data_IF_651811148625
#
_entry.id   IF_651811148625
#
_cell.length_a   1.000
_cell.length_b   1.000
_cell.length_c   1.000
_cell.angle_alpha   90.00
_cell.angle_beta   90.00
_cell.angle_gamma   90.00
#
_symmetry.space_group_name_H-M   'P 1'
#
loop_
_entity.id
_entity.type
_entity.pdbx_description
1 polymer ?
#
# COMPACT_ATOMS: atom_id res chain seq x y z
N UNK A 1 -14.34 6.76 10.28
CA UNK A 1 -13.23 7.27 10.98
C UNK A 1 -12.28 6.39 11.59
N UNK A 2 -11.75 5.29 10.76
CA UNK A 2 -11.18 4.35 10.79
C UNK A 2 -9.60 3.95 10.05
N UNK A 3 -8.83 4.51 9.82
CA UNK A 3 -7.95 4.50 8.72
C UNK A 3 -6.89 5.94 8.84
N UNK A 4 -6.84 6.55 9.91
CA UNK A 4 -6.37 7.86 9.83
C UNK A 4 -4.63 7.97 9.80
N UNK A 5 -4.46 6.60 10.65
CA UNK A 5 -2.59 6.63 10.67
C UNK A 5 -2.10 5.23 10.10
N UNK A 6 -1.30 5.03 9.51
CA UNK A 6 -0.74 3.74 9.68
C UNK A 6 -0.34 2.98 10.51
N UNK A 7 -0.21 3.41 11.23
CA UNK A 7 0.47 3.42 12.75
C UNK A 7 -0.84 2.51 13.64
N UNK A 8 -2.20 2.52 13.18
CA UNK A 8 -3.38 2.07 13.82
C UNK A 8 -3.09 0.15 13.01
N UNK A 9 -2.36 0.08 12.32
CA UNK A 9 -2.76 -1.18 12.12
C UNK A 9 -1.21 -1.94 11.93
N UNK A 10 -0.22 -1.11 11.90
CA UNK A 10 1.34 -2.15 12.10
C UNK A 10 1.33 -2.66 13.54
N UNK A 11 0.94 -2.71 14.39
CA UNK A 11 0.73 -3.54 16.23
C UNK A 11 -0.41 -4.76 15.61
N UNK A 12 -1.74 -4.91 14.68
CA UNK A 12 -2.36 -5.20 14.70
C UNK A 12 -1.77 -6.35 13.63
N UNK A 13 -1.04 -6.36 12.74
CA UNK A 13 0.16 -6.88 12.36
C UNK A 13 1.01 -7.88 12.47
N UNK A 14 1.77 -7.61 13.71
CA UNK A 14 2.63 -7.62 14.83
C UNK A 14 2.36 -8.90 15.52
N UNK A 15 1.17 -8.39 16.20
CA UNK A 15 0.01 -9.12 16.62
C UNK A 15 -0.31 -10.42 16.40
N UNK A 16 -0.47 -10.67 14.98
CA UNK A 16 -1.13 -11.45 14.14
C UNK A 16 0.30 -12.72 14.01
N UNK A 17 0.82 -11.73 13.74
CA UNK A 17 2.31 -12.61 13.10
C UNK A 17 3.23 -12.87 14.35
N UNK A 18 2.71 -12.91 15.38
CA UNK A 18 3.39 -13.43 16.48
C UNK A 18 4.93 -12.71 16.37
N UNK A 19 5.16 -12.04 15.85
CA UNK A 19 6.76 -11.17 15.64
C UNK A 19 6.74 -9.67 15.97
N UNK A 20 7.70 -9.22 16.00
CA UNK A 20 7.93 -7.76 15.74
C UNK A 20 8.25 -7.20 14.12
N UNK A 21 8.00 -8.37 13.64
CA UNK A 21 8.02 -8.42 11.69
C UNK A 21 7.63 -7.35 11.17
N UNK A 22 6.50 -6.09 11.48
CA UNK A 22 6.30 -4.93 10.56
C UNK A 22 6.58 -3.57 11.40
N UNK A 23 7.24 -2.74 10.44
CA UNK A 23 6.87 -1.36 10.73
C UNK A 23 6.26 -0.30 10.07
N UNK A 24 5.94 1.04 10.64
CA UNK A 24 4.87 1.78 9.82
C UNK A 24 6.29 2.57 8.75
N UNK A 25 6.11 3.16 7.45
CA UNK A 25 6.38 4.01 6.99
C UNK A 25 5.58 5.41 6.34
N UNK A 26 5.61 6.20 7.19
CA UNK A 26 5.04 7.53 6.66
C UNK A 26 5.38 8.19 5.37
N UNK A 27 4.28 8.32 4.52
CA UNK A 27 4.68 9.81 3.60
C UNK A 27 3.93 10.30 3.78
N UNK A 28 4.55 11.67 4.51
CA UNK A 28 3.41 12.66 4.88
C UNK A 28 3.34 13.77 4.22
N UNK A 29 4.23 13.73 2.66
CA UNK A 29 3.84 15.18 1.56
C UNK A 29 2.49 14.91 1.04
N UNK A 30 2.11 15.89 0.52
CA UNK A 30 0.47 15.85 -0.45
C UNK A 30 0.54 15.18 -1.39
N UNK A 31 1.75 14.87 -2.11
CA UNK A 31 2.22 13.54 -2.88
C UNK A 31 3.57 13.51 -2.41
N UNK A 32 3.79 11.61 -3.21
CA UNK A 32 4.92 11.16 -3.14
C UNK A 32 5.92 11.87 -4.13
N UNK A 33 7.48 12.15 -3.01
CA UNK A 33 8.70 12.51 -4.37
C UNK A 33 9.37 11.05 -4.85
N UNK A 34 10.47 11.04 -5.79
CA UNK A 34 10.60 10.24 -6.33
C UNK A 34 11.40 9.32 -5.07
N UNK A 35 12.26 10.09 -4.20
CA UNK A 35 12.86 9.33 -2.97
C UNK A 35 11.78 8.22 -2.64
N UNK A 36 10.93 8.84 -1.98
CA UNK A 36 9.65 8.42 -1.22
C UNK A 36 9.05 7.11 -1.91
N UNK A 37 9.09 7.07 -3.26
CA UNK A 37 8.70 6.30 -4.44
C UNK A 37 9.07 5.29 -4.36
N UNK A 38 10.92 5.52 -5.16
CA UNK A 38 11.52 4.48 -5.25
C UNK A 38 11.89 4.02 -3.83
N UNK A 39 11.44 4.05 -2.30
CA UNK A 39 11.67 3.48 -1.16
C UNK A 39 10.66 2.63 -1.06
N UNK A 40 9.38 3.03 -1.68
CA UNK A 40 8.13 2.40 -1.28
C UNK A 40 8.30 1.09 -2.25
N UNK A 41 8.89 1.51 -3.38
CA UNK A 41 8.91 0.07 -4.73
C UNK A 41 10.13 -0.54 -3.91
N UNK A 42 11.29 -0.38 -3.12
CA UNK A 42 11.98 -1.31 -2.47
C UNK A 42 11.67 -2.19 -1.38
N UNK A 43 10.56 -1.38 -0.46
CA UNK A 43 10.21 -2.23 0.90
C UNK A 43 9.12 -2.78 -0.30
N UNK A 44 8.39 -2.61 -1.04
CA UNK A 44 7.35 -3.37 -1.76
C UNK A 44 7.99 -5.03 -1.89
N UNK A 45 9.27 -4.60 -2.97
CA UNK A 45 10.06 -6.03 -3.52
C UNK A 45 10.20 -7.05 -2.56
N UNK A 46 10.83 -6.21 -1.40
CA UNK A 46 11.91 -7.25 -0.10
C UNK A 46 10.17 -7.43 0.61
N UNK A 47 9.75 -7.02 0.74
CA UNK A 47 8.54 -8.10 1.54
C UNK A 47 7.95 -8.71 1.16
N UNK A 48 7.72 -8.52 -0.32
CA UNK A 48 7.13 -9.73 -1.08
C UNK A 48 7.77 -10.74 -0.94
N UNK A 49 8.91 -10.48 -1.56
CA UNK A 49 9.74 -11.52 -1.48
C UNK A 49 9.91 -12.21 -0.15
N UNK A 50 9.96 -11.42 0.99
CA UNK A 50 10.02 -12.41 2.13
C UNK A 50 8.58 -13.29 2.75
N UNK A 51 7.66 -13.70 1.60
CA UNK A 51 6.39 -14.17 1.70
C UNK A 51 5.29 -13.21 2.57
N UNK A 52 5.73 -11.52 2.08
CA UNK A 52 4.79 -11.41 3.48
C UNK A 52 3.92 -9.78 2.26
N UNK A 53 2.75 -9.42 2.78
CA UNK A 53 1.65 -8.45 1.79
C UNK A 53 2.41 -6.82 2.51
N UNK A 54 2.43 -6.23 1.68
CA UNK A 54 2.83 -4.47 2.33
C UNK A 54 0.96 -4.41 2.37
N UNK A 55 0.80 -3.54 3.57
CA UNK A 55 -0.57 -2.94 3.91
C UNK A 55 -0.26 -1.30 3.94
N UNK A 56 -0.63 -0.71 2.45
CA UNK A 56 -0.95 0.33 2.42
C UNK A 56 -2.41 1.15 2.99
N UNK A 57 -2.11 2.05 3.60
CA UNK A 57 -3.17 3.32 4.04
C UNK A 57 -3.52 3.97 3.08
N UNK A 58 -4.61 4.21 1.93
CA UNK A 58 -4.79 5.00 1.07
C UNK A 58 -6.06 6.07 1.05
N UNK A 59 -6.07 6.96 0.98
CA UNK A 59 -7.31 8.18 0.55
C UNK A 59 -7.37 8.52 -0.93
N UNK A 60 -8.46 9.34 -1.24
CA UNK A 60 -9.22 9.50 -2.58
C UNK A 60 -9.27 8.90 -3.47
N UNK A 61 -8.44 9.44 -4.62
CA UNK A 61 -9.12 8.62 -6.21
C UNK A 61 -7.84 7.84 -6.74
N UNK A 62 -7.34 7.06 -7.02
CA UNK A 62 -6.49 6.36 -8.52
C UNK A 62 -7.05 5.60 -9.37
N UNK A 63 -6.29 5.55 -10.32
CA UNK A 63 -6.44 4.70 -11.92
C UNK A 63 -5.29 3.79 -11.74
N UNK A 64 -6.41 2.02 -11.89
CA UNK A 64 -5.19 1.14 -12.16
C UNK A 64 -4.58 0.90 -13.74
N UNK A 65 -4.18 0.29 -13.75
CA UNK A 65 -3.28 0.36 -15.49
C UNK A 65 -3.98 0.06 -16.54
N UNK A 66 -5.27 -0.83 -16.27
CA UNK A 66 -6.63 -1.22 -17.21
C UNK A 66 -7.37 0.33 -17.21
N UNK A 67 -6.97 1.23 -16.88
CA UNK A 67 -7.48 2.23 -16.86
C UNK A 67 -9.20 2.46 -15.92
N UNK A 68 -9.21 1.31 -14.72
CA UNK A 68 -10.33 1.86 -13.79
C UNK A 68 -10.13 2.94 -12.77
N UNK A 69 -11.45 3.52 -12.27
CA UNK A 69 -11.00 4.18 -11.08
C UNK A 69 -10.94 3.13 -9.78
N UNK A 70 -10.35 3.99 -8.88
CA UNK A 70 -10.94 3.48 -7.40
C UNK A 70 -10.77 4.34 -6.28
N UNK A 71 -12.23 4.54 -5.90
CA UNK A 71 -12.17 5.77 -4.98
C UNK A 71 -12.45 5.77 -3.26
N UNK A 72 -11.93 6.29 -2.59
CA UNK A 72 -11.87 6.01 -1.08
C UNK A 72 -11.42 7.38 -0.36
N UNK A 73 -12.44 8.23 -0.65
CA UNK A 73 -12.17 9.43 -0.05
C UNK A 73 -11.84 9.66 1.34
N UNK A 74 -13.07 8.67 2.17
CA UNK A 74 -12.44 8.82 3.34
C UNK A 74 -11.65 7.83 4.02
N UNK A 75 -10.74 7.00 3.36
CA UNK A 75 -9.57 6.37 3.82
C UNK A 75 -9.61 4.81 3.74
N UNK A 76 -8.80 4.03 2.91
CA UNK A 76 -8.75 2.77 3.18
C UNK A 76 -7.71 1.82 3.20
N UNK A 77 -8.00 0.78 3.98
CA UNK A 77 -6.36 -0.28 4.20
C UNK A 77 -6.66 -1.08 2.52
N UNK A 78 -5.47 -1.13 1.64
CA UNK A 78 -5.18 -2.15 1.17
C UNK A 78 -3.95 -3.01 1.06
N UNK A 79 -3.72 -4.50 0.20
CA UNK A 79 -2.65 -5.13 0.25
C UNK A 79 -2.18 -5.29 -0.69
N UNK A 80 -1.05 -4.95 -0.85
CA UNK A 80 0.54 -4.99 -1.95
C UNK A 80 1.10 -6.85 -1.94
N UNK A 81 0.71 -7.77 -2.39
CA UNK A 81 0.44 -9.02 -2.49
C UNK A 81 1.60 -9.46 -3.84
N UNK A 82 2.12 -8.82 -5.04
CA UNK A 82 2.78 -9.10 -5.64
C UNK A 82 3.26 -7.75 -6.60
N UNK A 83 4.39 -7.75 -7.23
CA UNK A 83 4.70 -6.98 -7.90
C UNK A 83 5.32 -7.61 -9.45
N UNK A 84 5.51 -7.12 -10.64
CA UNK A 84 6.30 -7.04 -11.68
C UNK A 84 7.63 -6.19 -12.63
N UNK A 85 8.12 -6.02 -13.25
CA UNK A 85 8.48 -4.85 -13.80
C UNK A 85 9.56 -4.11 -13.06
N UNK A 86 10.59 -4.75 -11.86
CA UNK A 86 11.39 -4.56 -11.34
C UNK A 86 10.54 -3.69 -10.22
N UNK A 87 9.24 -4.13 -9.85
CA UNK A 87 8.50 -3.25 -8.61
C UNK A 87 7.52 -2.11 -9.56
N UNK A 88 7.98 -1.58 -10.42
CA UNK A 88 6.85 -0.58 -11.36
C UNK A 88 5.38 -0.91 -11.44
N UNK A 89 4.88 -2.00 -11.12
CA UNK A 89 3.93 -2.45 -10.90
C UNK A 89 3.43 -3.08 -9.96
N UNK A 90 2.72 -3.21 -9.20
CA UNK A 90 2.24 -3.71 -8.38
C UNK A 90 0.59 -4.52 -8.47
N UNK A 91 0.68 -6.07 -7.51
CA UNK A 91 -0.58 -6.36 -7.55
C UNK A 91 -1.11 -6.15 -6.34
N UNK A 92 -3.09 -5.29 -6.16
CA UNK A 92 -3.03 -5.57 -5.16
C UNK A 92 -4.48 -5.84 -4.90
N UNK A 93 -4.35 -6.76 -3.50
CA UNK A 93 -5.53 -7.36 -3.14
C UNK A 93 -6.47 -6.33 -2.27
N UNK A 94 -7.44 -5.98 -2.72
CA UNK A 94 -8.41 -5.11 -1.94
C UNK A 94 -9.61 -5.91 -1.48
N UNK A 95 -10.32 -5.83 -0.30
CA UNK A 95 -11.38 -6.88 0.44
C UNK A 95 -12.42 -5.73 0.10
N UNK A 96 -12.66 -4.51 -0.53
CA UNK A 96 -13.80 -3.67 -0.09
C UNK A 96 -15.03 -4.39 -1.26
N UNK A 97 -14.42 -4.64 -2.53
CA UNK A 97 -15.41 -5.11 -2.98
C UNK A 97 -15.34 -6.57 -4.09
N UNK A 98 -15.61 -7.85 -3.91
CA UNK A 98 -15.06 -9.36 -3.85
C UNK A 98 -15.11 -9.09 -5.81
N UNK A 99 -16.04 -8.39 -6.55
CA UNK A 99 -15.58 -8.36 -7.91
C UNK A 99 -14.77 -8.00 -8.29
N UNK A 100 -14.06 -7.15 -8.09
CA UNK A 100 -12.91 -5.94 -8.06
C UNK A 100 -12.03 -6.49 -7.08
N UNK A 101 -11.60 -7.84 -6.67
CA UNK A 101 -10.64 -8.24 -5.34
C UNK A 101 -9.10 -7.86 -5.60
N UNK A 102 -9.06 -8.23 -6.88
CA UNK A 102 -7.49 -7.42 -6.93
C UNK A 102 -7.17 -7.22 -8.86
N UNK A 103 -6.28 -6.02 -8.72
CA UNK A 103 -5.86 -5.11 -9.82
C UNK A 103 -4.65 -4.72 -9.75
N UNK A 104 -3.98 -4.21 -10.85
CA UNK A 104 -2.94 -3.58 -11.01
C UNK A 104 -2.69 -2.26 -10.77
N UNK A 105 -2.07 -1.56 -10.09
CA UNK A 105 -1.68 0.23 -10.52
C UNK A 105 0.04 -0.12 -10.21
N UNK A 106 0.08 0.91 -11.08
CA UNK A 106 1.62 1.42 -11.11
C UNK A 106 2.21 2.05 -9.15
N UNK A 107 3.64 1.77 -9.35
CA UNK A 107 3.94 1.98 -7.80
C UNK A 107 3.82 3.55 -7.65
N UNK A 108 3.91 4.67 -9.10
CA UNK A 108 4.10 6.02 -8.95
C UNK A 108 2.63 6.19 -8.42
N UNK A 109 1.52 5.84 -9.03
CA UNK A 109 0.33 5.97 -8.83
C UNK A 109 -0.38 5.64 -6.99
N UNK A 110 0.50 4.35 -6.67
CA UNK A 110 0.20 4.03 -5.61
C UNK A 110 0.96 4.96 -4.42
N UNK A 111 1.78 5.41 -4.43
CA UNK A 111 2.60 6.80 -3.43
C UNK A 111 1.87 7.34 -3.25
N UNK A 112 1.46 8.51 -4.41
CA UNK A 112 0.16 9.44 -4.44
C UNK A 112 -0.83 9.11 -3.24
N UNK A 113 -1.30 8.27 -4.05
CA UNK A 113 -2.54 7.92 -3.26
C UNK A 113 -2.11 7.04 -1.71
N UNK A 114 -1.30 6.86 -1.14
CA UNK A 114 -0.61 6.56 0.04
C UNK A 114 -0.26 8.04 1.06
N UNK A 115 0.14 9.25 -0.14
CA UNK A 115 0.07 10.24 0.21
C UNK A 115 -0.34 10.79 1.44
N UNK A 116 0.36 11.28 2.16
CA UNK A 116 -0.34 11.98 3.54
C UNK A 116 -0.48 10.97 4.77
N UNK A 117 0.26 9.61 4.15
CA UNK A 117 -0.50 8.13 5.49
C UNK A 117 0.77 7.40 5.29
N UNK A 118 0.54 6.33 5.00
CA UNK A 118 1.95 5.18 5.11
C UNK A 118 1.40 3.46 4.55
N UNK A 119 2.56 3.35 5.02
CA UNK A 119 2.44 1.47 4.79
C UNK A 119 2.92 0.95 6.08
N UNK A 120 2.58 -0.24 5.99
CA UNK A 120 3.41 -1.16 6.98
C UNK A 120 4.09 -2.47 5.78
N UNK A 121 5.44 -2.41 6.30
CA UNK A 121 6.20 -3.14 5.63
C UNK A 121 7.43 -4.13 6.45
N UNK A 122 7.96 -5.10 5.91
CA UNK A 122 8.56 -5.86 7.14
C UNK A 122 10.83 -5.01 6.69
#
# INVERSE_FOLDING_TARGET
>A
NGTNSINDITPVLNKETGKNAYHSVEISNPTADDKQTDKLRDDIVRTVDDGRAVVANIAGTSTDTDGNTHSYEGGHYISVIGYRDDGNTVTIADSADPNMASYRISVEHLADWIATRGYSTN
#
